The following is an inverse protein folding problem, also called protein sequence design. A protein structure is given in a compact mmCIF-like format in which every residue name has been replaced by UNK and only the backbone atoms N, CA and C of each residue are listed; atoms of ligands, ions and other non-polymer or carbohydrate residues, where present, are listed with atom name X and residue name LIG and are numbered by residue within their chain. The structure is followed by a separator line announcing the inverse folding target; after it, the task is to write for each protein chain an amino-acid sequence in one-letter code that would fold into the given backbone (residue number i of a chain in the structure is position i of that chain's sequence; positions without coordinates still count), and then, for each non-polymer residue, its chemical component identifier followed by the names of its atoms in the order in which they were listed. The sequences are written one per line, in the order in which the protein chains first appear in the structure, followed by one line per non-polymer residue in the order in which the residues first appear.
data_IF_696874233324
#
_entry.id   IF_696874233324
#
_cell.length_a   1.000
_cell.length_b   1.000
_cell.length_c   1.000
_cell.angle_alpha   90.00
_cell.angle_beta   90.00
_cell.angle_gamma   90.00
#
_symmetry.space_group_name_H-M   'P 1'
#
loop_
_entity.id
_entity.type
_entity.pdbx_description
1 polymer ?
#
# COMPACT_ATOMS: atom_id res chain seq x y z
N UNK A 1 -20.59 9.27 -37.63
CA UNK A 1 -20.20 9.20 -37.10
C UNK A 1 -19.66 9.01 -36.66
N UNK A 2 -19.37 9.28 -36.37
CA UNK A 2 -18.61 8.88 -36.28
C UNK A 2 -17.83 8.37 -35.73
N UNK A 3 -17.70 8.40 -35.60
CA UNK A 3 -16.64 9.04 -34.94
C UNK A 3 -16.03 8.86 -34.65
N UNK A 4 -15.85 9.12 -34.61
CA UNK A 4 -14.76 9.30 -34.21
C UNK A 4 -14.13 9.12 -34.30
N UNK A 5 -13.77 8.89 -33.69
CA UNK A 5 -12.46 9.05 -33.86
C UNK A 5 -11.71 9.55 -33.55
N UNK A 6 -11.09 9.62 -33.06
CA UNK A 6 -10.91 9.43 -32.52
C UNK A 6 -10.26 9.05 -32.02
N UNK A 7 -9.06 9.15 -32.25
CA UNK A 7 -8.24 8.47 -31.56
C UNK A 7 -7.74 8.42 -30.36
N UNK A 8 -7.48 8.24 -30.36
CA UNK A 8 -6.77 8.27 -29.46
C UNK A 8 -5.77 7.61 -29.03
N UNK A 9 -5.69 8.16 -28.81
CA UNK A 9 -4.71 8.94 -28.20
C UNK A 9 -4.28 8.05 -27.95
N UNK A 10 -4.38 7.93 -27.85
CA UNK A 10 -3.70 7.14 -26.84
C UNK A 10 -2.92 6.96 -26.13
N UNK A 11 -3.39 6.66 -26.36
CA UNK A 11 -3.07 5.71 -25.23
C UNK A 11 -2.17 6.55 -24.58
N UNK A 12 -2.17 6.54 -24.46
CA UNK A 12 -1.45 7.70 -23.81
C UNK A 12 -1.43 7.21 -22.47
N UNK A 13 -2.68 6.20 -21.97
CA UNK A 13 -2.81 6.00 -20.39
C UNK A 13 -1.99 4.60 -20.06
N UNK A 14 -1.26 4.94 -19.01
CA UNK A 14 -0.49 4.07 -18.82
C UNK A 14 -1.11 3.52 -17.88
N UNK A 15 -1.61 2.30 -17.36
CA UNK A 15 -2.38 2.06 -16.21
C UNK A 15 -1.96 2.22 -14.91
N UNK A 16 -2.67 3.00 -14.45
CA UNK A 16 -1.74 2.90 -13.09
C UNK A 16 -2.22 2.03 -11.70
N UNK A 17 -1.40 1.22 -11.45
CA UNK A 17 -1.48 0.38 -10.24
C UNK A 17 -1.54 0.52 -8.74
N UNK A 18 -2.60 0.21 -8.09
CA UNK A 18 -2.95 0.57 -6.87
C UNK A 18 -2.35 -0.73 -6.40
N UNK A 19 -1.12 -0.65 -5.41
CA UNK A 19 -0.97 -1.68 -4.60
C UNK A 19 -1.43 -1.15 -3.03
N UNK A 20 -1.99 -2.59 -2.27
CA UNK A 20 -3.18 -2.59 -0.84
C UNK A 20 -1.92 -3.47 -0.26
N UNK A 21 -1.49 -3.20 1.20
CA UNK A 21 -1.22 -4.08 2.18
C UNK A 21 -2.18 -4.10 3.20
N UNK A 22 -2.52 -5.23 3.32
CA UNK A 22 -3.62 -5.26 4.92
C UNK A 22 -3.05 -5.52 5.42
N UNK A 23 -2.42 -5.20 7.04
CA UNK A 23 -1.89 -5.85 7.85
C UNK A 23 -3.15 -6.03 9.01
N UNK A 24 -2.96 -7.41 9.68
CA UNK A 24 -3.76 -7.77 10.44
C UNK A 24 -2.83 -7.95 11.95
N UNK A 25 -3.02 -7.36 12.97
CA UNK A 25 -2.52 -6.95 14.02
C UNK A 25 -3.08 -7.64 15.31
N UNK A 26 -2.58 -7.74 16.16
CA UNK A 26 -3.30 -8.54 17.87
C UNK A 26 -3.02 -7.03 18.70
N UNK A 27 -4.28 -6.67 19.35
CA UNK A 27 -4.86 -5.71 19.87
C UNK A 27 -3.37 -4.96 20.31
N UNK A 28 -2.80 -5.84 21.52
CA UNK A 28 -1.77 -4.94 21.99
C UNK A 28 -0.52 -4.37 21.20
N UNK A 29 -0.93 -4.74 20.12
CA UNK A 29 0.55 -4.12 19.20
C UNK A 29 0.22 -2.88 18.32
N UNK A 30 -1.10 -2.89 18.60
CA UNK A 30 -1.87 -1.40 17.95
C UNK A 30 -0.74 0.00 18.10
N UNK A 31 -0.65 0.23 19.17
CA UNK A 31 0.07 1.57 19.23
C UNK A 31 1.74 1.63 18.93
N UNK A 32 2.59 0.70 18.79
CA UNK A 32 3.62 0.46 18.45
C UNK A 32 3.30 0.48 17.45
N UNK A 33 2.70 -0.28 16.28
CA UNK A 33 2.41 -0.19 14.76
C UNK A 33 1.89 0.88 14.68
N UNK A 34 1.31 2.03 15.30
CA UNK A 34 0.89 2.87 14.50
C UNK A 34 1.96 3.93 14.15
N UNK A 35 3.02 3.77 15.95
CA UNK A 35 4.19 4.55 15.84
C UNK A 35 4.80 4.24 15.21
N UNK A 36 5.26 3.03 14.79
CA UNK A 36 6.44 2.64 13.51
C UNK A 36 5.80 3.41 11.86
N UNK A 37 4.55 3.25 11.56
CA UNK A 37 3.95 4.10 10.83
C UNK A 37 3.94 5.15 10.23
N UNK A 38 3.85 6.25 11.26
CA UNK A 38 4.04 7.57 10.99
C UNK A 38 5.41 7.85 11.02
N UNK A 39 6.78 7.07 12.23
CA UNK A 39 7.97 7.55 12.01
C UNK A 39 8.48 7.10 11.39
N UNK A 40 8.64 5.81 10.53
CA UNK A 40 9.24 5.08 10.00
C UNK A 40 8.59 4.33 8.65
N UNK A 41 7.64 4.14 8.37
CA UNK A 41 6.94 3.07 7.53
C UNK A 41 6.73 3.95 6.27
N UNK A 42 5.90 5.31 6.40
CA UNK A 42 4.94 6.31 5.60
C UNK A 42 5.74 7.14 5.27
N UNK A 43 6.72 8.00 6.13
CA UNK A 43 8.14 8.53 5.94
C UNK A 43 8.99 8.07 4.39
N UNK A 44 9.45 6.78 4.70
CA UNK A 44 9.99 6.45 3.41
C UNK A 44 9.33 6.14 2.74
N UNK A 45 7.98 5.79 2.85
CA UNK A 45 6.99 6.10 1.04
C UNK A 45 7.19 7.18 0.91
N UNK A 46 6.93 8.52 1.48
CA UNK A 46 6.94 9.11 1.06
C UNK A 46 7.96 9.72 0.38
N UNK A 47 9.27 9.61 0.88
CA UNK A 47 10.51 9.51 0.30
C UNK A 47 11.20 9.05 -0.52
N UNK A 48 10.40 8.36 -1.52
CA UNK A 48 10.40 7.36 -2.72
C UNK A 48 9.55 7.86 -3.61
N UNK A 49 10.24 8.73 -4.88
CA UNK A 49 9.72 9.70 -5.96
C UNK A 49 8.45 8.41 -6.14
N UNK A 50 9.04 7.06 -6.64
CA UNK A 50 8.16 6.62 -7.69
C UNK A 50 6.57 6.27 -7.01
N UNK A 51 6.71 6.26 -5.55
CA UNK A 51 5.34 5.95 -4.69
C UNK A 51 4.33 7.15 -4.72
N UNK A 52 3.06 7.52 -5.26
CA UNK A 52 2.02 8.39 -5.31
C UNK A 52 0.91 7.53 -4.46
N UNK A 53 0.70 8.92 -3.48
CA UNK A 53 -0.42 8.91 -2.23
C UNK A 53 -0.55 8.35 -1.58
N UNK A 54 0.94 7.72 -0.91
CA UNK A 54 0.86 6.42 0.21
C UNK A 54 -0.27 7.12 1.03
N UNK A 55 -1.24 6.11 1.73
CA UNK A 55 -1.98 6.23 2.92
C UNK A 55 -2.41 5.15 4.04
N UNK A 56 -2.41 5.12 5.26
CA UNK A 56 -2.66 4.22 5.89
C UNK A 56 -4.19 4.74 6.70
N UNK A 57 -5.22 3.46 6.12
CA UNK A 57 -6.66 3.33 6.51
C UNK A 57 -6.74 2.36 7.69
N UNK A 58 -7.42 2.45 8.66
CA UNK A 58 -7.98 1.68 10.02
C UNK A 58 -9.06 1.09 9.18
N UNK A 59 -9.06 -0.50 8.98
CA UNK A 59 -10.90 -0.96 8.56
C UNK A 59 -11.24 -1.34 9.65
N UNK A 60 -12.71 -0.52 9.66
CA UNK A 60 -13.68 -0.90 10.77
C UNK A 60 -14.19 -2.07 11.07
N UNK A 61 -13.98 -2.29 12.25
CA UNK A 61 -14.49 -3.97 12.37
C UNK A 61 -16.41 -4.08 12.39
N UNK A 62 -16.50 -5.54 12.27
CA UNK A 62 -17.96 -5.38 12.07
C UNK A 62 -18.48 -5.46 13.88
N UNK A 63 -17.33 -6.47 14.52
CA UNK A 63 -17.62 -6.42 15.69
C UNK A 63 -17.15 -5.60 16.58
N UNK A 64 -17.47 -5.55 18.26
CA UNK A 64 -17.30 -4.50 18.92
C UNK A 64 -16.02 -4.55 19.60
N UNK A 65 -15.19 -5.97 19.74
CA UNK A 65 -14.49 -6.20 20.58
C UNK A 65 -13.59 -7.06 19.55
N UNK A 66 -12.82 -7.01 18.47
CA UNK A 66 -12.09 -7.69 17.27
C UNK A 66 -11.01 -8.41 18.38
N UNK A 67 -11.26 -9.50 17.57
CA UNK A 67 -9.81 -10.12 18.38
C UNK A 67 -8.55 -9.90 17.52
N UNK A 68 -8.06 -9.20 16.29
CA UNK A 68 -7.85 -8.86 15.72
C UNK A 68 -7.96 -7.22 15.29
N UNK A 69 -7.11 -6.02 15.00
CA UNK A 69 -7.19 -5.21 14.43
C UNK A 69 -6.56 -5.14 12.49
N UNK A 70 -7.28 -4.42 12.06
CA UNK A 70 -6.94 -4.22 10.64
C UNK A 70 -6.58 -2.87 10.32
N UNK A 71 -5.33 -2.87 9.17
CA UNK A 71 -5.14 -1.75 8.44
C UNK A 71 -4.92 -1.98 7.38
N UNK A 72 -5.35 -1.16 6.24
CA UNK A 72 -5.12 -0.88 4.83
C UNK A 72 -4.14 -0.11 4.52
N UNK A 73 -2.80 0.22 3.81
CA UNK A 73 -1.48 0.42 3.35
C UNK A 73 -1.92 0.59 2.44
N UNK A 74 -2.02 1.39 1.31
CA UNK A 74 -2.14 1.73 -0.26
C UNK A 74 -1.23 2.59 -0.81
N UNK A 75 -0.65 2.85 -1.90
CA UNK A 75 0.00 3.68 -2.71
C UNK A 75 -0.18 3.59 -3.89
N UNK A 76 -0.09 4.45 -5.13
CA UNK A 76 -0.06 4.22 -6.41
C UNK A 76 1.08 3.99 -7.14
N UNK A 77 1.28 3.40 -8.00
CA UNK A 77 3.08 3.40 -9.10
C UNK A 77 2.30 3.79 -10.21
N UNK A 78 2.83 4.09 -11.11
CA UNK A 78 2.69 4.40 -12.46
C UNK A 78 2.63 3.10 -13.26
N UNK A 79 3.31 1.96 -13.16
CA UNK A 79 3.35 1.24 -13.87
C UNK A 79 3.78 -0.38 -13.33
N UNK A 80 4.53 -1.13 -13.38
CA UNK A 80 4.47 -2.37 -13.38
C UNK A 80 5.99 -2.66 -12.90
N UNK A 81 7.20 -1.27 -13.78
CA UNK A 81 8.60 -1.27 -13.61
C UNK A 81 8.52 -0.81 -12.31
N UNK A 82 7.69 0.30 -12.23
CA UNK A 82 7.79 1.09 -11.55
C UNK A 82 7.27 0.60 -9.67
N UNK A 83 6.64 -0.33 -9.81
CA UNK A 83 6.13 -0.98 -8.68
C UNK A 83 7.44 -1.94 -8.42
N UNK A 84 7.84 -2.81 -9.58
CA UNK A 84 8.87 -3.83 -9.37
C UNK A 84 10.40 -3.14 -8.54
N UNK A 85 10.66 -1.47 -9.06
CA UNK A 85 11.91 -0.97 -7.91
C UNK A 85 11.54 -0.69 -6.75
N UNK A 86 9.95 -0.17 -6.35
CA UNK A 86 9.61 0.42 -5.05
C UNK A 86 9.35 -0.97 -4.31
N UNK A 87 9.35 -2.20 -4.85
CA UNK A 87 8.56 -3.29 -4.25
C UNK A 87 10.65 -3.62 -3.74
N UNK A 88 11.49 -3.41 -4.82
CA UNK A 88 13.18 -4.07 -4.25
C UNK A 88 13.71 -3.36 -3.58
N UNK A 89 13.14 -2.34 -3.38
CA UNK A 89 14.04 -1.12 -2.70
C UNK A 89 13.20 -1.13 -1.39
N UNK A 90 12.27 0.25 -1.26
CA UNK A 90 12.23 0.42 -0.19
C UNK A 90 10.98 -0.41 0.34
N UNK A 91 10.35 -1.05 -0.44
CA UNK A 91 9.37 -2.15 0.05
C UNK A 91 9.99 -3.04 0.80
N UNK A 92 11.02 -3.76 0.17
CA UNK A 92 11.96 -4.62 0.91
C UNK A 92 12.67 -4.66 2.38
N UNK A 93 13.02 -3.29 2.56
CA UNK A 93 13.38 -2.77 3.54
C UNK A 93 12.32 -2.73 4.61
N UNK A 94 11.59 -2.16 4.43
CA UNK A 94 10.04 -1.96 5.56
C UNK A 94 9.53 -3.32 5.63
N UNK A 95 9.69 -4.59 5.02
CA UNK A 95 9.36 -5.50 5.01
C UNK A 95 10.22 -6.11 6.32
N UNK A 96 11.10 -5.85 5.99
CA UNK A 96 12.23 -6.38 6.81
C UNK A 96 12.51 -5.70 8.07
N UNK A 97 12.15 -4.63 8.52
CA UNK A 97 11.76 -3.54 9.33
C UNK A 97 10.65 -3.90 10.16
N UNK A 98 10.04 -4.41 9.41
CA UNK A 98 8.31 -4.72 10.20
C UNK A 98 8.44 -6.11 11.01
N UNK A 99 9.17 -7.03 10.29
CA UNK A 99 9.13 -8.42 10.79
C UNK A 99 10.56 -8.15 11.97
N UNK A 100 11.18 -7.48 11.98
CA UNK A 100 12.49 -7.61 12.82
C UNK A 100 11.69 -6.61 14.12
N UNK A 101 10.45 -5.91 14.23
CA UNK A 101 10.17 -5.13 15.29
C UNK A 101 9.21 -5.87 16.02
N UNK A 102 8.40 -6.86 14.68
CA UNK A 102 6.86 -7.14 15.40
C UNK A 102 6.44 -8.76 15.35
N UNK A 103 7.28 -8.99 14.05
CA UNK A 103 7.21 -10.77 13.89
C UNK A 103 5.94 -11.24 13.79
N UNK A 104 5.47 -12.09 14.43
CA UNK A 104 4.06 -12.67 13.84
C UNK A 104 3.30 -11.58 14.67
N UNK A 105 3.18 -10.45 15.45
CA UNK A 105 2.33 -10.04 16.03
C UNK A 105 1.47 -8.82 15.14
N UNK A 106 1.93 -8.70 13.40
CA UNK A 106 1.25 -8.32 12.67
C UNK A 106 1.92 -9.19 11.56
N UNK A 107 0.93 -9.48 10.69
CA UNK A 107 0.83 -9.90 9.53
C UNK A 107 0.57 -9.20 8.54
N UNK A 108 0.92 -9.34 6.97
CA UNK A 108 0.61 -8.27 6.12
C UNK A 108 0.34 -9.45 4.63
N UNK A 109 -0.63 -9.05 4.14
CA UNK A 109 -0.79 -9.45 2.81
C UNK A 109 -1.09 -8.39 1.74
N UNK A 110 -0.85 -8.45 0.19
CA UNK A 110 -0.79 -7.23 -0.68
C UNK A 110 -1.06 -7.74 -1.59
N UNK A 111 -2.47 -6.83 -2.23
CA UNK A 111 -3.18 -6.94 -3.59
C UNK A 111 -2.74 -5.85 -4.69
N UNK A 112 -2.60 -6.45 -5.75
CA UNK A 112 -2.52 -5.13 -6.29
C UNK A 112 -3.18 -5.08 -7.72
N UNK A 113 -3.91 -3.82 -7.71
CA UNK A 113 -5.19 -3.54 -8.77
C UNK A 113 -4.84 -2.50 -9.53
N UNK A 114 -4.63 -3.10 -10.76
CA UNK A 114 -5.48 -1.82 -11.87
C UNK A 114 -6.05 -1.29 -11.91
N UNK A 115 -6.47 0.42 -12.24
CA UNK A 115 -7.13 1.25 -12.03
C UNK A 115 -7.74 1.16 -13.24
N UNK A 116 -8.91 1.30 -13.04
CA UNK A 116 -9.67 0.69 -14.58
C UNK A 116 -10.90 2.15 -15.11
N UNK A 117 -10.58 3.01 -14.38
CA UNK A 117 -11.41 4.23 -14.47
C UNK A 117 -10.90 5.64 -13.86
#
# INVERSE_FOLDING_TARGET
KKISHSPPSFPTTIPMILYNTTFVLAPQAQQAFLAFMREVYLPALHADSLVQHPRLHRIVPHEEHPEALSYALHFYAEGEVHLQDILSNTGLRLADLLTKQFGEAVLGFSTIMHVVD
#
